data_IF_535436749479
#
_entry.id   IF_535436749479
#
_cell.length_a   1.000
_cell.length_b   1.000
_cell.length_c   1.000
_cell.angle_alpha   90.00
_cell.angle_beta   90.00
_cell.angle_gamma   90.00
#
_symmetry.space_group_name_H-M   'P 1'
#
loop_
_entity.id
_entity.type
_entity.pdbx_description
1 polymer ?
#
# COMPACT_ATOMS: atom_id res chain seq x y z
N UNK A 1 1.52 4.26 -20.58
CA UNK A 1 0.79 4.17 -19.15
C UNK A 1 1.59 3.39 -17.58
N UNK A 2 2.06 4.15 -17.02
CA UNK A 2 2.80 3.33 -16.28
C UNK A 2 2.57 2.00 -15.58
N UNK A 3 1.44 1.60 -15.60
CA UNK A 3 0.95 0.77 -14.97
C UNK A 3 1.44 -0.22 -13.99
N UNK A 4 1.70 0.95 -12.83
CA UNK A 4 2.86 0.32 -11.79
C UNK A 4 1.40 -0.48 -10.61
N UNK A 5 0.20 -0.38 -10.39
CA UNK A 5 -0.61 -1.39 -9.80
C UNK A 5 -0.56 -2.75 -10.63
N UNK A 6 -0.27 -2.49 -11.70
CA UNK A 6 -0.49 -3.83 -12.60
C UNK A 6 0.58 -4.85 -12.49
N UNK A 7 2.28 -3.75 -12.48
CA UNK A 7 3.05 -5.16 -12.45
C UNK A 7 3.28 -4.99 -10.90
N UNK A 8 2.54 -4.01 -9.82
CA UNK A 8 2.50 -4.72 -8.34
C UNK A 8 1.81 -6.27 -7.98
N UNK A 9 0.98 -6.25 -9.10
CA UNK A 9 0.26 -7.85 -8.87
C UNK A 9 -0.70 -7.98 -7.72
N UNK A 10 -0.80 -9.23 -7.13
CA UNK A 10 -1.68 -9.13 -5.67
C UNK A 10 -0.38 -8.48 -4.36
N UNK A 11 -0.93 -7.56 -3.98
CA UNK A 11 -0.25 -7.45 -2.12
C UNK A 11 -1.50 -8.12 -1.28
N UNK A 12 -0.58 -9.01 -0.68
CA UNK A 12 -1.91 -9.72 0.86
C UNK A 12 -0.87 -9.19 2.14
N UNK A 13 0.39 -8.30 2.21
CA UNK A 13 1.25 -8.46 3.69
C UNK A 13 0.99 -6.66 3.68
N UNK A 14 0.26 -6.57 5.10
CA UNK A 14 0.67 -5.67 5.88
C UNK A 14 2.08 -4.84 5.54
N UNK A 15 1.68 -3.26 5.06
CA UNK A 15 3.21 -2.57 4.34
C UNK A 15 2.76 -2.41 3.27
N UNK A 16 2.17 -3.67 2.08
CA UNK A 16 2.34 -2.98 0.66
C UNK A 16 1.06 -2.15 0.27
N UNK A 17 1.44 -1.44 -0.55
CA UNK A 17 0.98 -0.32 -1.06
C UNK A 17 0.78 -0.55 -2.78
N UNK A 18 -0.32 -0.01 -3.00
CA UNK A 18 -0.69 0.07 -4.48
C UNK A 18 -1.59 1.26 -4.95
N UNK A 19 -0.76 1.44 -6.05
CA UNK A 19 -0.74 3.05 -6.45
C UNK A 19 -0.99 3.29 -8.35
N UNK A 20 -2.15 3.78 -8.50
CA UNK A 20 -2.27 4.04 -9.70
C UNK A 20 -2.51 5.49 -9.33
N UNK A 21 -1.63 6.58 -10.30
CA UNK A 21 -1.22 7.87 -10.10
C UNK A 21 -2.79 8.54 -11.13
N UNK A 22 -2.59 8.09 -12.37
CA UNK A 22 -3.48 8.36 -12.90
C UNK A 22 -4.79 8.64 -12.70
N UNK A 23 -5.34 7.95 -12.04
CA UNK A 23 -6.79 8.13 -11.39
C UNK A 23 -6.42 8.42 -9.98
N UNK A 24 -5.62 8.72 -9.11
CA UNK A 24 -5.61 8.97 -7.60
C UNK A 24 -6.05 8.29 -7.03
N UNK A 25 -5.63 7.08 -7.04
CA UNK A 25 -6.32 5.41 -6.70
C UNK A 25 -5.07 5.20 -5.36
N UNK A 26 -5.03 5.35 -4.61
CA UNK A 26 -4.12 4.39 -3.62
C UNK A 26 -4.46 3.10 -2.62
N UNK A 27 -4.23 1.78 -2.56
CA UNK A 27 -4.89 1.09 -1.68
C UNK A 27 -3.61 0.81 -1.07
N UNK A 28 -3.64 0.28 0.17
CA UNK A 28 -2.95 -0.17 1.74
C UNK A 28 -3.61 -1.14 2.30
N UNK A 29 -2.64 -2.05 2.70
CA UNK A 29 -2.88 -3.29 3.59
C UNK A 29 -2.08 -2.58 4.82
N UNK A 30 -3.01 -2.04 6.05
CA UNK A 30 -2.90 -1.67 7.16
C UNK A 30 -2.95 -3.09 7.87
N UNK A 31 -2.29 -3.24 8.93
CA UNK A 31 -2.33 -4.16 10.55
C UNK A 31 -2.99 -3.37 11.40
N UNK A 32 -3.85 -4.03 11.76
CA UNK A 32 -5.22 -3.76 12.77
C UNK A 32 -4.23 -3.01 14.40
N UNK A 33 -3.12 -3.91 14.77
CA UNK A 33 -2.69 -3.46 15.63
C UNK A 33 -1.68 -3.34 15.16
N UNK A 34 -0.75 -2.25 14.73
CA UNK A 34 0.59 -1.58 14.86
C UNK A 34 0.49 -0.62 15.83
N UNK A 35 0.14 -0.74 16.71
CA UNK A 35 0.45 0.65 18.23
C UNK A 35 1.39 1.03 17.62
N UNK A 36 1.91 2.02 16.68
CA UNK A 36 3.14 3.03 16.68
C UNK A 36 3.38 3.77 17.69
N UNK A 37 3.80 2.87 18.62
CA UNK A 37 4.44 3.29 19.92
C UNK A 37 5.71 4.03 19.12
N UNK A 38 5.98 5.30 19.20
CA UNK A 38 7.47 5.90 19.44
C UNK A 38 8.08 5.92 20.42
N UNK A 39 9.63 5.03 20.33
CA UNK A 39 9.80 5.31 21.46
C UNK A 39 10.98 6.26 21.18
N UNK A 40 10.58 7.30 22.39
CA UNK A 40 11.49 8.60 22.48
C UNK A 40 12.62 8.20 23.22
#
# INVERSE_FOLDING_TARGET
PDQIAVKTGWISEPGQTSICIPHRFILEIVQQYSKDYYIY
#
